data_IF_525363950821
#
_entry.id   IF_525363950821
#
_cell.length_a   1.000
_cell.length_b   1.000
_cell.length_c   1.000
_cell.angle_alpha   90.00
_cell.angle_beta   90.00
_cell.angle_gamma   90.00
#
_symmetry.space_group_name_H-M   'P 1'
#
loop_
_entity.id
_entity.type
_entity.pdbx_description
1 polymer ?
#
# COMPACT_ATOMS: atom_id res chain seq x y z
N UNK A 1 -5.00 24.00 9.26
CA UNK A 1 -5.53 22.59 8.70
C UNK A 1 -3.89 22.15 7.47
N UNK A 2 -3.10 21.30 8.03
CA UNK A 2 -2.31 21.07 6.80
C UNK A 2 -3.03 19.97 5.99
N UNK A 3 -3.26 20.72 4.44
CA UNK A 3 -3.76 19.85 3.60
C UNK A 3 -2.96 18.18 3.27
N UNK A 4 -3.51 17.71 3.67
CA UNK A 4 -2.72 16.02 3.32
C UNK A 4 -2.45 15.97 2.19
N UNK A 5 -0.95 16.11 1.54
CA UNK A 5 -0.12 15.69 0.45
C UNK A 5 -0.70 14.48 -0.49
N UNK A 6 -0.72 14.13 -1.37
CA UNK A 6 -0.95 12.75 -1.98
C UNK A 6 0.20 12.07 -1.56
N UNK A 7 1.80 12.31 -1.04
CA UNK A 7 2.41 11.21 -0.18
C UNK A 7 1.87 10.96 0.61
N UNK A 8 1.40 12.22 1.68
CA UNK A 8 0.79 11.54 3.18
C UNK A 8 -0.29 10.74 2.98
N UNK A 9 -1.02 10.79 1.89
CA UNK A 9 -2.26 9.57 2.03
C UNK A 9 -1.47 8.59 1.83
N UNK A 10 -0.82 8.58 0.73
CA UNK A 10 0.05 7.02 0.21
C UNK A 10 0.82 6.53 1.70
N UNK A 11 1.18 7.24 2.16
CA UNK A 11 1.91 6.76 3.48
C UNK A 11 1.06 5.97 4.28
N UNK A 12 -0.22 6.71 4.45
CA UNK A 12 -1.91 6.16 5.37
C UNK A 12 -1.78 4.65 4.66
N UNK A 13 -1.91 4.88 3.40
CA UNK A 13 -2.78 3.65 2.88
C UNK A 13 -1.90 2.47 2.70
N UNK A 14 -0.75 2.86 2.80
CA UNK A 14 0.62 1.87 2.92
C UNK A 14 0.46 1.75 4.42
N UNK A 15 0.27 1.98 5.61
CA UNK A 15 0.35 1.77 6.91
C UNK A 15 -1.18 1.35 6.98
N UNK A 16 -2.24 1.04 6.46
CA UNK A 16 -3.19 -0.04 6.42
C UNK A 16 -2.46 -1.32 6.20
N UNK A 17 -1.79 -1.66 5.64
CA UNK A 17 -0.81 -3.21 5.48
C UNK A 17 -0.57 -3.41 6.62
N UNK A 18 0.47 -2.79 7.41
CA UNK A 18 0.72 -2.42 8.42
C UNK A 18 0.16 -3.26 9.74
N UNK A 19 -0.72 -2.48 9.60
CA UNK A 19 -1.52 -2.07 10.65
C UNK A 19 -2.60 -3.79 10.54
N UNK A 20 -2.80 -4.09 10.18
CA UNK A 20 -3.73 -5.41 9.38
C UNK A 20 -3.22 -6.38 10.26
N UNK A 21 -4.55 -6.99 10.86
CA UNK A 21 -4.27 -8.26 11.71
C UNK A 21 -4.76 -9.47 11.50
N UNK A 22 -5.17 -9.74 10.38
CA UNK A 22 -5.70 -10.76 9.63
C UNK A 22 -5.32 -11.12 7.94
N UNK A 23 -4.80 -11.87 7.46
CA UNK A 23 -4.52 -11.96 6.18
C UNK A 23 -5.44 -11.57 5.19
N UNK A 24 -6.51 -11.80 5.18
CA UNK A 24 -7.42 -11.16 4.40
C UNK A 24 -7.57 -9.12 4.34
N UNK A 25 -7.72 -9.16 5.20
CA UNK A 25 -7.25 -7.64 5.52
C UNK A 25 -5.73 -6.91 4.98
N UNK A 26 -4.75 -8.04 4.98
CA UNK A 26 -3.84 -7.19 4.60
C UNK A 26 -3.76 -7.47 2.97
N UNK A 27 -4.57 -8.66 2.11
CA UNK A 27 -4.66 -8.31 1.17
C UNK A 27 -5.57 -7.21 0.49
N UNK A 28 -6.43 -7.40 1.42
CA UNK A 28 -7.40 -6.07 1.28
C UNK A 28 -7.14 -4.27 1.39
N UNK A 29 -5.81 -4.39 2.47
CA UNK A 29 -5.31 -3.20 2.50
C UNK A 29 -4.35 -3.10 1.41
N UNK A 30 -3.57 -4.15 0.97
CA UNK A 30 -2.77 -3.94 -0.26
C UNK A 30 -3.43 -3.46 -1.34
N UNK A 31 -4.47 -4.25 -2.32
CA UNK A 31 -5.35 -4.08 -3.59
C UNK A 31 -6.04 -2.37 -2.64
N UNK A 32 -6.42 -2.02 -1.95
CA UNK A 32 -6.65 -0.55 -1.58
C UNK A 32 -6.02 0.19 -1.92
N UNK A 33 -4.47 0.24 -1.41
CA UNK A 33 -3.40 0.88 -1.49
C UNK A 33 -2.78 1.03 -2.64
N UNK A 34 -2.68 -0.26 -3.74
CA UNK A 34 -2.35 0.01 -5.06
C UNK A 34 -3.13 0.47 -5.65
N UNK A 35 -4.98 0.47 -5.47
CA UNK A 35 -5.57 1.20 -6.44
C UNK A 35 -6.13 2.81 -6.15
N UNK A 36 -5.36 2.78 -4.69
CA UNK A 36 -5.43 4.45 -4.72
C UNK A 36 -4.23 5.00 -5.53
N UNK A 37 -2.84 4.07 -5.49
CA UNK A 37 -1.94 4.94 -6.18
C UNK A 37 -1.90 5.09 -7.44
N UNK A 38 -2.73 4.32 -7.98
CA UNK A 38 -3.34 4.14 -9.56
C UNK A 38 -4.16 5.27 -9.86
N UNK A 39 -4.95 5.25 -9.09
CA UNK A 39 -6.19 6.69 -9.00
C UNK A 39 -5.40 8.05 -8.86
N UNK A 40 -4.65 8.21 -8.26
CA UNK A 40 -3.87 8.95 -8.10
C UNK A 40 -2.69 9.45 -9.26
N UNK A 41 -1.91 8.37 -9.78
CA UNK A 41 -1.58 8.70 -11.30
C UNK A 41 -1.94 9.29 -12.41
N UNK A 42 -2.72 7.98 -12.14
CA UNK A 42 -4.59 9.16 -13.22
C UNK A 42 -4.70 10.02 -13.29
N UNK A 43 -4.71 10.84 -12.23
CA UNK A 43 -5.64 12.12 -11.80
C UNK A 43 -3.95 13.10 -12.06
N UNK A 44 -2.77 12.15 -12.52
CA UNK A 44 -1.20 13.48 -12.65
C UNK A 44 -1.18 13.76 -11.81
N UNK A 45 -1.34 13.72 -10.18
CA UNK A 45 -1.43 14.12 -8.97
C UNK A 45 0.12 13.26 -8.24
N UNK A 46 0.51 12.49 -9.11
CA UNK A 46 1.70 11.79 -8.39
C UNK A 46 2.38 11.33 -9.84
N UNK A 47 4.02 11.25 -10.01
CA UNK A 47 4.94 11.20 -11.05
C UNK A 47 4.99 9.49 -11.09
N UNK A 48 5.34 8.95 -12.92
CA UNK A 48 5.32 7.46 -13.05
C UNK A 48 5.92 7.03 -11.89
N UNK A 49 7.64 7.44 -12.27
CA UNK A 49 8.74 7.05 -11.26
C UNK A 49 8.39 6.89 -9.72
N UNK A 50 7.83 7.41 -9.18
CA UNK A 50 7.31 7.37 -7.87
C UNK A 50 6.44 6.08 -7.45
N UNK A 51 5.46 5.87 -8.51
CA UNK A 51 4.34 5.43 -8.31
C UNK A 51 5.09 3.98 -8.46
N UNK A 52 5.98 3.57 -8.96
CA UNK A 52 6.78 2.04 -8.91
C UNK A 52 7.03 2.06 -7.87
N UNK A 53 7.97 2.31 -6.90
CA UNK A 53 8.44 3.14 -5.65
C UNK A 53 7.67 2.54 -4.97
N UNK A 54 6.24 2.87 -4.64
CA UNK A 54 5.40 2.88 -3.69
C UNK A 54 4.35 1.53 -4.07
N UNK A 55 4.37 0.98 -5.27
CA UNK A 55 4.05 -0.33 -5.57
C UNK A 55 4.59 -0.89 -4.74
N UNK A 56 6.18 -1.13 -5.40
CA UNK A 56 7.10 -2.46 -4.35
C UNK A 56 7.27 -1.73 -3.41
N UNK A 57 6.93 -0.73 -2.66
CA UNK A 57 6.70 -0.49 -0.65
C UNK A 57 5.60 -1.74 -0.31
N UNK A 58 4.06 -1.20 -1.00
CA UNK A 58 3.32 -1.88 -0.84
C UNK A 58 2.78 -3.96 -1.30
N UNK A 59 4.23 -3.96 -1.76
CA UNK A 59 4.01 -5.55 -2.02
C UNK A 59 5.56 -6.43 -1.17
N UNK A 60 6.38 -5.03 -0.68
CA UNK A 60 7.33 -4.97 0.38
C UNK A 60 6.35 -5.35 1.68
N UNK A 61 5.83 -4.72 2.41
CA UNK A 61 4.58 -4.69 3.50
C UNK A 61 3.68 -5.62 3.36
N UNK A 62 2.94 -5.72 2.34
CA UNK A 62 2.34 -6.80 2.34
C UNK A 62 3.14 -8.83 2.70
N UNK A 63 4.36 -9.18 1.33
CA UNK A 63 4.87 -9.73 2.17
C UNK A 63 5.58 -10.02 3.54
N UNK A 64 6.08 -8.87 4.13
CA UNK A 64 6.10 -8.99 5.62
C UNK A 64 5.27 -9.37 6.66
N UNK A 65 4.00 -8.60 6.28
CA UNK A 65 2.93 -8.93 7.19
C UNK A 65 2.17 -10.31 7.24
N UNK A 66 2.06 -10.71 6.09
CA UNK A 66 1.41 -12.47 5.87
C UNK A 66 2.42 -13.10 6.82
N UNK A 67 4.00 -12.66 5.89
CA UNK A 67 4.78 -13.50 7.01
C UNK A 67 4.81 -13.94 8.41
N UNK A 68 4.56 -12.40 9.31
CA UNK A 68 4.22 -12.60 10.54
C UNK A 68 3.10 -12.82 11.05
N UNK A 69 2.01 -12.96 9.97
CA UNK A 69 0.99 -13.20 10.22
C UNK A 69 0.31 -15.19 10.23
N UNK A 70 1.60 -15.49 9.94
CA UNK A 70 2.21 -17.22 9.56
C UNK A 70 1.67 -17.41 8.82
N UNK A 71 1.08 -17.12 7.68
CA UNK A 71 0.74 -16.95 6.55
C UNK A 71 1.99 -17.01 5.64
N UNK A 72 3.05 -18.17 5.26
CA UNK A 72 3.82 -18.49 4.11
C UNK A 72 3.63 -18.29 2.48
N UNK A 73 4.83 -17.84 2.34
CA UNK A 73 4.98 -17.57 0.83
C UNK A 73 4.14 -18.84 0.11
N UNK A 74 2.76 -18.99 -0.32
CA UNK A 74 2.51 -20.12 -0.91
C UNK A 74 2.33 -19.60 -2.25
N UNK A 75 3.84 -19.40 -3.08
CA UNK A 75 4.08 -19.47 -4.56
C UNK A 75 3.53 -20.24 -5.25
#
# INVERSE_FOLDING_TARGET
>A
MATATPDSKIANALGLIDTAQHPMDVRFATAYATGYIDALYYAKLVAAPAVQCYRDDAQTRRARRLTELGVGDQG
#
